data_IF_274110929200
#
_entry.id   IF_274110929200
#
_cell.length_a   1.000
_cell.length_b   1.000
_cell.length_c   1.000
_cell.angle_alpha   90.00
_cell.angle_beta   90.00
_cell.angle_gamma   90.00
#
_symmetry.space_group_name_H-M   'P 1'
#
loop_
_entity.id
_entity.type
_entity.pdbx_description
1 polymer ?
#
# COMPACT_ATOMS: atom_id res chain seq x y z
N UNK A 1 -10.10 -22.40 60.35
CA UNK A 1 -10.41 -21.17 59.65
C UNK A 1 -8.78 -21.30 59.25
N UNK A 2 -8.63 -22.51 57.99
CA UNK A 2 -7.67 -22.53 57.45
C UNK A 2 -7.37 -21.97 55.48
N UNK A 3 -6.64 -20.90 56.11
CA UNK A 3 -6.23 -20.21 54.61
C UNK A 3 -5.30 -21.49 53.71
N UNK A 4 -5.33 -21.80 52.67
CA UNK A 4 -4.86 -22.73 51.11
C UNK A 4 -3.93 -21.98 50.89
N UNK A 5 -2.88 -22.55 50.73
CA UNK A 5 -1.74 -21.92 49.62
C UNK A 5 -1.71 -21.68 48.27
N UNK A 6 -1.44 -20.66 48.16
CA UNK A 6 -0.82 -20.14 46.21
C UNK A 6 -0.53 -21.43 45.70
N UNK A 7 -1.01 -21.48 44.58
CA UNK A 7 -0.38 -22.18 43.57
C UNK A 7 0.58 -21.47 42.63
N UNK A 8 1.97 -21.32 42.99
CA UNK A 8 2.51 -20.58 42.03
C UNK A 8 3.11 -21.70 41.00
N UNK A 9 2.90 -21.18 39.49
CA UNK A 9 3.13 -21.64 38.63
C UNK A 9 4.58 -21.20 38.03
N UNK A 10 5.74 -21.88 37.79
CA UNK A 10 7.09 -21.53 37.41
C UNK A 10 7.16 -20.94 36.21
N UNK A 11 7.36 -19.81 36.16
CA UNK A 11 8.05 -19.26 35.11
C UNK A 11 9.52 -20.01 34.68
N UNK A 12 8.98 -20.42 33.24
CA UNK A 12 10.31 -20.87 32.51
C UNK A 12 11.22 -19.76 32.21
N UNK A 13 12.59 -19.56 32.33
CA UNK A 13 13.77 -18.76 32.05
C UNK A 13 14.08 -19.07 30.54
N UNK A 14 13.77 -18.71 29.68
CA UNK A 14 14.27 -18.37 28.34
C UNK A 14 16.25 -17.95 28.82
N UNK A 15 17.03 -18.95 28.83
CA UNK A 15 18.08 -18.79 29.11
C UNK A 15 18.87 -18.40 27.42
N UNK A 16 19.01 -17.44 27.24
CA UNK A 16 19.72 -16.62 26.58
C UNK A 16 21.37 -16.77 26.17
N UNK A 17 21.37 -17.70 25.47
CA UNK A 17 23.12 -18.26 25.13
C UNK A 17 23.88 -16.94 24.95
N UNK A 18 24.54 -16.67 26.14
CA UNK A 18 25.53 -15.30 25.70
C UNK A 18 27.10 -16.16 25.42
N UNK A 19 26.89 -16.05 23.92
CA UNK A 19 28.75 -16.43 23.29
C UNK A 19 29.89 -15.35 24.19
N UNK A 20 30.07 -16.21 25.21
CA UNK A 20 32.00 -15.16 25.33
C UNK A 20 32.44 -15.07 23.98
N UNK A 21 32.54 -13.76 23.54
CA UNK A 21 33.80 -13.25 22.42
C UNK A 21 35.35 -13.43 22.72
N UNK A 22 35.86 -14.60 23.27
CA UNK A 22 37.37 -14.54 23.48
C UNK A 22 38.29 -13.55 22.32
N UNK A 23 38.64 -12.62 22.78
CA UNK A 23 39.20 -11.99 22.16
C UNK A 23 40.90 -12.32 21.95
N UNK A 24 41.43 -13.38 20.90
CA UNK A 24 42.23 -13.56 20.90
C UNK A 24 42.85 -12.29 19.83
N UNK A 25 43.78 -11.73 20.54
CA UNK A 25 45.07 -10.31 19.61
C UNK A 25 46.39 -10.82 19.31
N UNK A 26 46.37 -11.38 17.82
CA UNK A 26 47.68 -11.74 17.78
C UNK A 26 47.52 -11.67 15.86
N UNK A 27 48.43 -10.32 15.47
CA UNK A 27 49.28 -10.40 14.29
C UNK A 27 48.62 -10.95 13.18
N UNK A 28 47.60 -10.23 12.01
CA UNK A 28 48.27 -10.40 11.03
C UNK A 28 47.31 -8.90 10.32
N UNK A 29 48.05 -8.47 9.52
CA UNK A 29 47.70 -7.39 8.82
C UNK A 29 47.81 -7.87 7.57
N UNK A 30 46.53 -8.14 6.92
CA UNK A 30 46.08 -7.87 5.34
C UNK A 30 45.80 -6.68 4.84
N UNK A 31 46.77 -6.42 4.27
CA UNK A 31 46.31 -4.99 3.37
C UNK A 31 44.96 -5.28 2.46
N UNK A 32 43.52 -4.38 3.50
CA UNK A 32 42.59 -4.89 3.00
C UNK A 32 42.91 -3.74 1.56
N UNK A 33 42.99 -3.96 0.45
CA UNK A 33 42.98 -3.42 -0.64
C UNK A 33 41.35 -2.79 -0.49
N UNK A 34 41.15 -1.32 -0.30
CA UNK A 34 39.72 -0.87 -0.26
C UNK A 34 38.98 -0.98 -1.60
N UNK A 35 38.62 -2.58 -1.86
CA UNK A 35 37.76 -2.61 -3.01
C UNK A 35 36.27 -1.97 -2.28
N UNK A 36 36.38 -0.55 -2.68
CA UNK A 36 35.29 0.23 -2.93
C UNK A 36 33.85 -0.25 -3.65
N UNK A 37 33.17 -1.30 -3.23
CA UNK A 37 32.06 -2.22 -3.61
C UNK A 37 31.09 -0.53 -4.60
N UNK A 38 31.45 -0.94 -5.67
CA UNK A 38 30.39 0.01 -6.24
C UNK A 38 29.21 0.78 -6.03
N UNK A 39 28.94 1.80 -5.48
CA UNK A 39 27.68 2.31 -4.94
C UNK A 39 26.97 1.67 -6.27
N UNK A 40 26.17 1.06 -5.67
CA UNK A 40 24.78 1.07 -7.02
C UNK A 40 24.69 1.89 -7.65
N UNK A 41 24.15 1.61 -8.95
CA UNK A 41 23.65 3.24 -9.62
C UNK A 41 22.47 3.60 -9.11
N UNK A 42 21.65 4.82 -8.61
CA UNK A 42 21.00 5.02 -8.69
C UNK A 42 19.99 4.35 -9.70
N UNK A 43 18.41 3.88 -9.05
CA UNK A 43 17.51 3.54 -10.06
C UNK A 43 16.50 4.79 -10.80
N UNK A 44 16.76 4.80 -12.34
CA UNK A 44 16.62 5.73 -13.00
C UNK A 44 15.07 5.70 -13.27
N UNK A 45 14.27 6.38 -12.67
CA UNK A 45 12.46 6.63 -13.31
C UNK A 45 12.10 7.24 -14.19
N UNK A 46 11.47 6.85 -15.36
CA UNK A 46 10.25 7.71 -15.72
C UNK A 46 9.26 7.84 -15.39
N UNK A 47 9.09 9.87 -15.53
CA UNK A 47 7.48 9.75 -15.11
C UNK A 47 6.90 10.08 -15.99
N UNK A 48 5.45 9.11 -16.49
CA UNK A 48 4.25 9.83 -17.31
C UNK A 48 3.60 10.21 -16.45
N UNK A 49 3.01 11.31 -16.56
CA UNK A 49 2.46 12.42 -15.71
C UNK A 49 2.73 12.99 -14.79
N UNK A 50 3.01 14.30 -15.42
CA UNK A 50 4.15 15.39 -14.64
C UNK A 50 3.28 16.18 -13.53
N UNK A 51 1.94 16.02 -13.31
CA UNK A 51 1.36 16.43 -12.19
C UNK A 51 1.16 16.64 -10.67
N UNK A 52 0.34 16.91 -10.11
CA UNK A 52 0.70 16.80 -8.89
C UNK A 52 1.63 15.31 -8.28
N UNK A 53 1.22 14.24 -8.57
CA UNK A 53 1.65 12.76 -7.70
C UNK A 53 2.98 13.16 -8.78
N UNK A 54 3.49 13.45 -10.21
CA UNK A 54 4.86 13.83 -10.56
C UNK A 54 5.62 14.24 -9.91
N UNK A 55 5.21 15.60 -9.29
CA UNK A 55 6.15 16.72 -8.65
C UNK A 55 6.39 15.61 -7.14
N UNK A 56 5.81 15.55 -7.01
CA UNK A 56 5.34 14.62 -5.21
C UNK A 56 6.54 13.63 -5.57
N UNK A 57 6.18 12.20 -6.47
CA UNK A 57 7.40 11.37 -6.88
C UNK A 57 8.60 12.05 -6.87
N UNK A 58 9.04 12.95 -8.10
CA UNK A 58 10.20 13.44 -8.28
C UNK A 58 11.09 13.97 -6.81
N UNK A 59 10.20 14.53 -5.99
CA UNK A 59 11.01 15.08 -4.61
C UNK A 59 11.26 14.07 -4.15
N UNK A 60 10.37 13.19 -3.62
CA UNK A 60 11.05 11.85 -2.84
C UNK A 60 11.86 10.93 -3.73
N UNK A 61 11.80 10.82 -4.82
CA UNK A 61 13.11 9.55 -5.65
C UNK A 61 14.14 10.47 -5.03
N UNK A 62 14.22 11.82 -5.36
CA UNK A 62 15.55 12.74 -4.80
C UNK A 62 16.10 12.20 -3.37
N UNK A 63 15.12 12.20 -2.70
CA UNK A 63 15.80 11.98 -1.28
C UNK A 63 15.76 10.45 -0.39
N UNK A 64 15.56 9.26 -1.71
CA UNK A 64 15.94 8.11 -1.96
C UNK A 64 16.93 7.60 -2.58
N UNK A 65 17.64 8.64 -3.10
CA UNK A 65 18.66 8.62 -4.36
C UNK A 65 18.39 7.59 -5.07
N UNK A 66 17.18 7.57 -5.75
CA UNK A 66 16.71 7.35 -7.06
C UNK A 66 16.55 8.93 -7.88
N UNK A 67 16.99 8.65 -9.53
CA UNK A 67 16.86 9.62 -10.28
C UNK A 67 16.08 9.98 -11.50
N UNK A 68 15.02 10.92 -11.35
CA UNK A 68 14.33 11.08 -12.57
C UNK A 68 14.85 11.31 -13.79
N UNK A 69 15.07 10.30 -14.97
CA UNK A 69 15.78 10.32 -16.35
C UNK A 69 14.68 10.51 -17.31
N UNK A 70 14.09 10.68 -17.32
CA UNK A 70 12.47 11.09 -18.33
C UNK A 70 11.26 11.58 -17.42
N UNK A 71 10.65 12.68 -18.31
CA UNK A 71 9.30 12.85 -17.87
C UNK A 71 8.63 13.35 -19.37
N UNK A 72 7.38 12.31 -19.16
CA UNK A 72 6.54 12.83 -20.21
C UNK A 72 5.12 13.09 -19.87
N UNK A 73 4.35 13.69 -20.96
CA UNK A 73 2.99 14.86 -20.34
C UNK A 73 2.75 14.69 -21.77
N UNK A 74 1.39 15.37 -21.74
CA UNK A 74 1.02 15.56 -23.22
C UNK A 74 1.29 16.83 -24.53
N UNK A 75 2.28 17.50 -23.71
CA UNK A 75 3.19 18.30 -24.50
C UNK A 75 4.39 17.59 -25.02
N UNK A 76 4.69 16.81 -24.29
CA UNK A 76 6.01 15.22 -24.98
C UNK A 76 5.41 13.75 -24.41
N UNK A 77 4.92 12.98 -25.11
CA UNK A 77 4.40 11.57 -25.15
C UNK A 77 5.47 11.26 -25.33
N UNK A 78 5.34 9.83 -24.85
CA UNK A 78 5.99 8.59 -25.01
C UNK A 78 5.99 8.62 -26.27
N UNK A 79 7.34 8.45 -27.29
CA UNK A 79 7.37 8.32 -28.73
C UNK A 79 7.81 6.43 -28.87
N UNK A 80 7.24 6.07 -29.84
CA UNK A 80 6.93 4.56 -29.53
C UNK A 80 7.91 4.08 -30.45
N UNK A 81 9.06 5.04 -31.05
CA UNK A 81 10.25 4.28 -31.81
C UNK A 81 11.08 4.62 -30.82
N UNK A 82 11.63 5.16 -29.77
CA UNK A 82 12.60 5.86 -28.62
C UNK A 82 12.65 5.46 -27.44
N UNK A 83 14.16 5.08 -26.78
CA UNK A 83 13.98 4.46 -25.85
C UNK A 83 14.09 5.45 -24.55
N UNK A 84 13.12 5.02 -23.57
CA UNK A 84 13.12 5.10 -22.16
C UNK A 84 14.11 6.32 -21.41
N UNK A 85 15.17 5.32 -21.74
CA UNK A 85 16.09 5.66 -20.99
C UNK A 85 16.25 5.84 -19.70
N UNK A 86 15.13 4.57 -19.24
CA UNK A 86 14.64 4.74 -17.34
C UNK A 86 14.62 2.66 -17.14
N UNK A 87 14.98 2.67 -15.90
CA UNK A 87 15.06 1.02 -15.50
C UNK A 87 13.44 0.84 -15.11
N UNK A 88 12.63 1.58 -15.23
CA UNK A 88 11.07 1.52 -14.37
C UNK A 88 10.42 2.92 -14.72
N UNK A 89 9.35 2.85 -15.25
CA UNK A 89 8.43 3.73 -15.66
C UNK A 89 7.04 4.01 -14.40
N UNK A 90 6.70 5.38 -13.68
CA UNK A 90 5.92 5.64 -13.06
C UNK A 90 4.93 6.39 -13.68
N UNK A 91 3.71 5.36 -14.26
CA UNK A 91 2.28 6.33 -14.53
C UNK A 91 1.28 6.71 -13.69
N UNK A 92 0.80 7.94 -13.79
CA UNK A 92 0.17 8.93 -13.25
C UNK A 92 -1.01 9.78 -14.10
N UNK A 93 -1.34 9.81 -14.95
CA UNK A 93 -1.70 10.35 -15.81
C UNK A 93 -3.23 10.11 -15.84
N UNK A 94 -4.53 10.17 -17.36
CA UNK A 94 -5.38 9.77 -16.90
C UNK A 94 -6.09 8.55 -17.90
N UNK A 95 -7.44 8.11 -17.08
CA UNK A 95 -8.06 6.89 -17.90
C UNK A 95 -7.95 6.62 -19.06
N UNK A 96 -8.22 8.05 -20.08
CA UNK A 96 -8.15 7.55 -21.43
C UNK A 96 -6.96 7.79 -22.15
N UNK A 97 -5.74 7.86 -21.65
CA UNK A 97 -4.45 7.75 -21.84
C UNK A 97 -4.12 6.57 -20.82
N UNK A 98 -3.84 5.88 -19.80
CA UNK A 98 -3.30 5.17 -19.45
C UNK A 98 -3.28 3.88 -20.17
N UNK A 99 -3.82 3.46 -21.16
CA UNK A 99 -3.62 1.73 -21.69
C UNK A 99 -3.23 2.26 -23.24
N UNK A 100 -2.50 3.49 -23.83
CA UNK A 100 -1.18 3.70 -24.33
C UNK A 100 -0.47 3.91 -23.84
N UNK A 101 -0.04 3.96 -22.73
CA UNK A 101 0.94 4.72 -22.04
C UNK A 101 1.57 3.30 -21.72
N UNK A 102 0.51 2.08 -21.48
CA UNK A 102 0.93 1.00 -20.78
C UNK A 102 1.60 -0.08 -22.39
N UNK A 103 1.01 0.31 -23.23
CA UNK A 103 1.01 -0.76 -24.26
C UNK A 103 2.78 -0.29 -25.03
N UNK A 104 2.28 1.20 -24.90
CA UNK A 104 3.82 1.69 -25.55
C UNK A 104 5.06 1.61 -24.53
N UNK A 105 5.32 1.51 -23.49
CA UNK A 105 5.60 1.05 -22.09
C UNK A 105 6.35 -0.46 -21.95
N UNK A 106 5.07 -1.24 -22.45
CA UNK A 106 5.61 -2.60 -22.40
C UNK A 106 6.11 -3.01 -23.73
N UNK A 107 5.86 -2.66 -25.10
CA UNK A 107 6.41 -3.18 -26.07
C UNK A 107 7.87 -2.55 -25.88
N UNK A 108 8.85 -1.24 -25.69
CA UNK A 108 9.63 -0.60 -25.44
C UNK A 108 10.52 -1.33 -24.32
N UNK A 109 9.65 -2.48 -23.76
CA UNK A 109 10.66 -3.18 -23.10
C UNK A 109 11.05 -2.97 -21.49
N UNK A 110 10.07 -1.52 -21.36
CA UNK A 110 9.89 -1.00 -19.58
C UNK A 110 9.24 -1.24 -18.94
N UNK A 111 9.56 -1.21 -18.04
CA UNK A 111 8.38 -1.75 -16.67
C UNK A 111 8.08 -0.97 -16.36
N UNK A 112 7.17 -0.56 -15.78
CA UNK A 112 5.74 0.59 -15.34
C UNK A 112 5.09 0.26 -14.51
N UNK A 113 4.86 0.98 -13.42
CA UNK A 113 4.05 1.11 -12.18
C UNK A 113 2.89 2.10 -12.65
N UNK A 114 2.15 1.86 -12.82
CA UNK A 114 0.22 2.24 -13.01
C UNK A 114 -0.21 2.77 -11.67
N UNK A 115 -0.70 3.73 -11.45
CA UNK A 115 -1.48 4.57 -10.53
C UNK A 115 -2.57 5.61 -10.82
N UNK A 116 -2.57 5.54 -12.29
CA UNK A 116 -3.69 6.13 -12.83
C UNK A 116 -4.94 4.89 -12.87
N UNK A 117 -6.30 5.32 -12.26
CA UNK A 117 -7.47 4.80 -12.00
C UNK A 117 -8.42 4.66 -13.02
N UNK A 118 -9.64 4.18 -12.89
CA UNK A 118 -10.68 4.17 -13.98
C UNK A 118 -10.75 2.92 -15.16
N UNK A 119 -9.52 2.13 -15.35
CA UNK A 119 -9.03 1.43 -16.35
C UNK A 119 -9.65 0.09 -15.73
N UNK A 120 -10.07 -0.50 -15.16
CA UNK A 120 -9.78 -1.50 -14.56
C UNK A 120 -10.84 -2.71 -15.64
N UNK A 121 -12.06 -2.42 -16.28
CA UNK A 121 -12.60 -2.47 -17.46
C UNK A 121 -11.44 -3.19 -18.78
N UNK A 122 -10.11 -2.94 -18.92
CA UNK A 122 -9.29 -3.01 -19.42
C UNK A 122 -7.99 -4.20 -18.53
N UNK A 123 -8.25 -4.48 -17.92
CA UNK A 123 -7.04 -5.07 -16.61
C UNK A 123 -6.97 -6.25 -17.61
N UNK A 124 -7.99 -7.34 -18.33
CA UNK A 124 -7.76 -8.66 -19.00
C UNK A 124 -6.57 -8.19 -20.07
N UNK A 125 -7.30 -7.19 -21.10
CA UNK A 125 -6.49 -7.18 -22.02
C UNK A 125 -4.82 -6.52 -21.73
N UNK A 126 -4.49 -5.82 -20.84
CA UNK A 126 -3.30 -5.63 -20.27
C UNK A 126 -2.65 -6.93 -19.79
N UNK A 127 -3.05 -7.27 -19.09
CA UNK A 127 -2.56 -8.69 -18.91
C UNK A 127 -2.05 -9.90 -19.96
N UNK A 128 -2.98 -9.97 -21.30
CA UNK A 128 -2.88 -10.08 -22.00
C UNK A 128 -1.19 -9.93 -22.67
N UNK A 129 -1.22 -8.38 -23.21
CA UNK A 129 -0.25 -7.73 -24.01
C UNK A 129 0.85 -8.27 -22.55
N UNK A 130 1.53 -7.60 -21.66
CA UNK A 130 2.22 -8.18 -20.57
C UNK A 130 2.65 -9.60 -20.85
N UNK A 131 1.96 -10.91 -20.72
CA UNK A 131 2.33 -11.92 -20.78
C UNK A 131 2.89 -12.19 -22.34
N UNK A 132 2.40 -11.43 -23.50
CA UNK A 132 2.69 -11.45 -24.82
C UNK A 132 4.09 -10.82 -25.38
N UNK A 133 4.26 -9.94 -24.48
CA UNK A 133 5.59 -8.87 -24.24
C UNK A 133 6.21 -9.45 -23.63
N UNK A 134 6.83 -10.81 -22.43
CA UNK A 134 6.99 -10.71 -21.64
C UNK A 134 7.57 -9.55 -20.86
N UNK A 135 6.53 -8.57 -20.69
CA UNK A 135 6.62 -7.46 -19.82
C UNK A 135 6.13 -7.35 -18.01
N UNK A 136 6.52 -6.34 -17.61
CA UNK A 136 7.01 -5.97 -16.37
C UNK A 136 5.57 -4.95 -15.90
N UNK A 137 4.37 -4.77 -15.33
CA UNK A 137 3.30 -4.10 -15.06
C UNK A 137 3.13 -4.29 -13.30
N UNK A 138 3.11 -3.26 -12.90
CA UNK A 138 2.47 -3.22 -11.23
C UNK A 138 1.57 -2.18 -11.59
N UNK A 139 0.02 -2.42 -10.71
CA UNK A 139 -0.91 -1.71 -10.61
C UNK A 139 -1.24 -1.76 -9.87
N UNK A 140 -1.61 -0.55 -8.75
CA UNK A 140 -2.46 0.03 -7.35
C UNK A 140 -4.09 0.78 -8.15
N UNK A 141 -4.33 0.48 -7.30
CA UNK A 141 -5.50 1.52 -7.03
C UNK A 141 -5.55 2.59 -6.25
N UNK A 142 -4.29 2.37 -5.11
CA UNK A 142 -4.12 2.92 -3.85
C UNK A 142 -2.48 2.58 -3.64
N UNK A 143 -1.84 3.34 -4.17
CA UNK A 143 -0.38 3.56 -3.43
C UNK A 143 0.05 4.00 -2.17
N UNK A 144 -0.89 4.60 -1.32
CA UNK A 144 -0.99 4.50 -0.24
C UNK A 144 0.06 3.26 1.24
N UNK A 145 0.89 2.77 1.29
CA UNK A 145 1.76 2.37 1.96
C UNK A 145 0.65 2.45 3.33
N UNK A 146 0.64 3.09 4.10
CA UNK A 146 -0.16 3.08 5.39
C UNK A 146 -1.62 2.81 5.05
N UNK A 147 -1.97 3.26 3.81
CA UNK A 147 -3.26 2.24 4.17
C UNK A 147 -3.33 0.79 3.61
N UNK A 148 -2.58 0.24 3.06
CA UNK A 148 -2.32 -1.15 2.85
C UNK A 148 -1.90 -2.05 3.77
N UNK A 149 -1.42 -1.42 4.82
CA UNK A 149 -1.08 -2.09 5.98
C UNK A 149 -2.02 -1.72 7.03
N UNK A 150 -2.64 -0.84 6.80
CA UNK A 150 -4.22 -0.49 8.00
C UNK A 150 -4.90 -1.60 7.22
N UNK A 151 -5.61 -1.93 6.11
CA UNK A 151 -5.97 -3.15 5.28
C UNK A 151 -5.62 -4.72 6.15
N UNK A 152 -4.39 -4.76 6.14
CA UNK A 152 -3.83 -5.75 6.54
C UNK A 152 -3.90 -6.14 8.22
N UNK A 153 -4.10 -4.66 9.10
CA UNK A 153 -3.89 -4.74 10.02
C UNK A 153 -5.73 -4.65 10.69
N UNK A 154 -6.71 -4.41 9.75
CA UNK A 154 -8.05 -4.33 10.33
C UNK A 154 -8.47 -6.20 9.92
N UNK A 155 -7.84 -6.34 8.53
CA UNK A 155 -8.37 -7.93 8.12
C UNK A 155 -8.10 -9.05 9.77
N UNK A 156 -6.97 -8.45 10.11
CA UNK A 156 -6.44 -9.34 11.52
C UNK A 156 -7.54 -9.04 13.07
N UNK A 157 -7.49 -8.13 13.21
CA UNK A 157 -8.15 -7.44 13.70
C UNK A 157 -9.73 -8.24 13.99
N UNK A 158 -10.48 -8.06 12.37
CA UNK A 158 -11.33 -8.62 12.48
C UNK A 158 -11.53 -10.17 12.57
N UNK A 159 -10.62 -10.76 12.67
CA UNK A 159 -10.49 -12.16 12.25
C UNK A 159 -10.44 -12.57 13.94
N UNK A 160 -9.56 -12.09 14.29
CA UNK A 160 -9.58 -12.12 15.83
C UNK A 160 -10.43 -12.16 16.70
N UNK A 161 -11.51 -11.03 16.37
CA UNK A 161 -12.44 -10.55 16.90
C UNK A 161 -13.58 -11.51 16.58
N UNK A 162 -14.19 -11.94 15.35
CA UNK A 162 -15.20 -12.36 15.18
C UNK A 162 -15.26 -13.83 15.79
N UNK A 163 -14.73 -14.39 16.67
CA UNK A 163 -14.31 -15.28 18.29
C UNK A 163 -15.13 -14.61 18.77
N UNK A 164 -15.61 -13.39 19.11
CA UNK A 164 -16.30 -12.68 20.05
C UNK A 164 -16.98 -11.82 19.85
N UNK A 165 -18.00 -12.78 19.83
CA UNK A 165 -19.82 -11.86 19.50
C UNK A 165 -20.47 -10.78 19.90
N UNK A 166 -19.59 -10.23 21.07
CA UNK A 166 -19.85 -9.59 21.79
C UNK A 166 -19.66 -8.03 21.44
N UNK A 167 -18.86 -8.13 20.12
CA UNK A 167 -18.09 -6.63 19.93
C UNK A 167 -18.83 -6.84 18.51
N UNK A 168 -19.34 -5.67 18.46
CA UNK A 168 -20.16 -4.74 17.26
C UNK A 168 -18.85 -4.05 16.62
N UNK A 169 -19.23 -4.13 14.78
CA UNK A 169 -18.47 -3.05 14.32
C UNK A 169 -19.08 -1.88 13.28
N UNK A 170 -18.16 -1.45 13.25
CA UNK A 170 -18.61 0.31 12.73
C UNK A 170 -17.55 0.64 11.51
N UNK A 171 -18.18 1.38 10.62
CA UNK A 171 -16.49 2.12 9.74
C UNK A 171 -17.31 3.58 9.85
N UNK A 172 -16.13 4.28 10.45
CA UNK A 172 -16.53 6.13 9.97
C UNK A 172 -15.03 6.27 8.85
N UNK A 173 -15.48 7.39 7.91
CA UNK A 173 -14.23 8.06 7.12
C UNK A 173 -14.41 9.28 7.18
N UNK A 174 -13.38 10.38 6.87
CA UNK A 174 -13.99 11.60 6.61
C UNK A 174 -12.76 12.21 4.92
N UNK A 175 -13.36 13.12 4.37
CA UNK A 175 -12.32 13.60 3.37
C UNK A 175 -12.89 15.14 3.21
N UNK A 176 -11.59 15.76 2.57
CA UNK A 176 -12.52 16.61 1.91
C UNK A 176 -13.56 17.03 1.18
N UNK A 177 -14.69 18.61 1.51
CA UNK A 177 -15.45 18.54 0.86
C UNK A 177 -15.61 18.51 -0.47
N UNK A 178 -14.05 18.32 -1.86
CA UNK A 178 -14.86 18.28 -2.90
C UNK A 178 -14.88 17.00 -3.51
N UNK A 179 -14.54 16.04 -2.11
CA UNK A 179 -14.71 14.43 -2.97
C UNK A 179 -16.22 14.13 -2.77
N UNK A 180 -16.05 13.49 -4.55
CA UNK A 180 -17.44 13.23 -4.46
C UNK A 180 -18.05 12.08 -4.55
N UNK A 181 -17.21 11.05 -4.10
CA UNK A 181 -17.80 9.60 -3.84
C UNK A 181 -18.05 9.62 -2.45
N UNK A 182 -18.91 8.37 -2.21
CA UNK A 182 -18.64 8.43 -0.56
C UNK A 182 -20.01 7.14 -0.34
N UNK A 183 -19.63 6.01 0.42
CA UNK A 183 -18.14 5.93 0.80
C UNK A 183 -17.18 5.77 -0.10
N UNK A 184 -16.18 6.42 -0.02
CA UNK A 184 -14.71 6.55 0.00
C UNK A 184 -14.32 5.19 -1.04
N UNK A 185 -13.49 4.74 -1.92
CA UNK A 185 -12.74 3.49 -2.28
C UNK A 185 -12.16 2.60 -0.72
N UNK A 186 -10.84 3.56 -0.35
CA UNK A 186 -10.67 2.66 1.35
C UNK A 186 -11.93 2.23 1.74
N UNK A 187 -12.74 3.14 2.06
CA UNK A 187 -13.79 2.34 3.08
C UNK A 187 -14.61 1.35 2.59
N UNK A 188 -15.07 1.98 1.35
CA UNK A 188 -15.95 0.28 0.53
C UNK A 188 -14.31 -0.99 0.75
N UNK A 189 -13.11 -0.98 0.44
CA UNK A 189 -12.41 -2.01 0.66
C UNK A 189 -12.01 -2.15 2.35
N UNK A 190 -12.09 -1.37 2.95
CA UNK A 190 -12.23 -1.69 4.45
C UNK A 190 -13.61 -2.52 5.00
N UNK A 191 -14.82 -2.12 4.23
CA UNK A 191 -16.10 -2.59 4.82
C UNK A 191 -16.09 -3.96 3.70
N UNK A 192 -15.67 -4.36 2.57
CA UNK A 192 -15.68 -5.53 2.29
C UNK A 192 -14.71 -6.55 3.40
N UNK A 193 -13.09 -5.93 3.76
CA UNK A 193 -12.96 -6.81 4.39
C UNK A 193 -13.38 -6.87 6.05
N UNK A 194 -13.89 -6.35 6.15
CA UNK A 194 -15.12 -6.63 7.73
C UNK A 194 -15.95 -7.65 7.33
N UNK A 195 -16.97 -6.82 6.26
CA UNK A 195 -17.94 -8.08 5.87
C UNK A 195 -17.17 -9.43 5.33
N UNK A 196 -15.82 -9.89 5.21
CA UNK A 196 -15.29 -11.11 4.71
C UNK A 196 -15.58 -12.13 6.07
N UNK A 197 -14.82 -11.30 7.27
CA UNK A 197 -14.07 -11.51 8.27
C UNK A 197 -14.94 -11.81 9.39
N UNK A 198 -15.98 -11.16 9.43
CA UNK A 198 -17.07 -11.07 10.13
C UNK A 198 -18.33 -11.55 10.30
N UNK A 199 -18.29 -13.17 10.35
CA UNK A 199 -19.88 -13.73 9.78
C UNK A 199 -21.02 -13.14 10.23
N UNK A 200 -21.04 -12.04 11.44
CA UNK A 200 -22.51 -11.68 11.69
C UNK A 200 -22.31 -10.39 11.21
N UNK A 201 -21.58 -10.26 10.58
CA UNK A 201 -21.93 -8.64 9.32
C UNK A 201 -22.18 -9.32 8.04
N UNK A 202 -23.25 -8.98 7.50
CA UNK A 202 -23.91 -9.75 6.07
C UNK A 202 -24.27 -9.00 4.95
N UNK A 203 -24.40 -7.50 5.60
CA UNK A 203 -24.35 -6.27 4.33
C UNK A 203 -23.93 -4.77 4.97
N UNK A 204 -24.26 -4.36 4.18
CA UNK A 204 -23.19 -2.84 3.83
C UNK A 204 -24.78 -1.75 4.43
N UNK A 205 -24.66 -0.98 5.13
CA UNK A 205 -25.77 0.09 5.49
C UNK A 205 -24.68 1.16 5.36
N UNK A 206 -25.10 1.90 4.43
CA UNK A 206 -24.36 2.92 4.09
C UNK A 206 -24.31 4.35 3.94
N UNK A 207 -24.26 5.40 4.43
CA UNK A 207 -24.60 6.64 5.21
C UNK A 207 -25.41 6.86 6.17
N UNK A 208 -26.36 7.84 6.61
CA UNK A 208 -27.32 7.78 7.93
C UNK A 208 -28.57 7.50 7.45
N UNK A 209 -29.03 6.06 8.38
CA UNK A 209 -29.81 5.63 8.33
C UNK A 209 -30.81 6.48 9.14
N UNK A 210 -32.30 5.87 9.14
CA UNK A 210 -33.38 6.38 9.99
C UNK A 210 -34.01 5.14 10.60
N UNK A 211 -33.71 5.17 11.98
CA UNK A 211 -34.29 4.27 13.09
C UNK A 211 -33.19 3.23 13.44
N UNK A 212 -33.35 2.33 13.54
CA UNK A 212 -32.16 1.41 14.18
C UNK A 212 -31.42 0.03 13.04
N UNK A 213 -30.27 0.82 13.15
CA UNK A 213 -29.58 -0.52 12.26
C UNK A 213 -29.67 -1.62 12.69
N UNK A 214 -30.21 -3.01 11.68
CA UNK A 214 -30.12 -4.43 11.51
C UNK A 214 -28.48 -4.07 12.44
N UNK A 215 -28.55 -5.48 13.54
CA UNK A 215 -27.24 -5.58 13.85
C UNK A 215 -26.34 -6.99 12.79
N UNK A 216 -27.04 -7.05 11.97
CA UNK A 216 -26.04 -7.79 10.48
C UNK A 216 -25.71 -7.18 9.92
N UNK A 217 -26.51 -5.54 9.51
CA UNK A 217 -25.28 -4.63 8.92
C UNK A 217 -24.03 -4.12 9.61
N UNK A 218 -23.25 -3.67 8.68
CA UNK A 218 -22.40 -3.17 8.47
C UNK A 218 -22.35 -1.76 8.64
N UNK A 219 -22.64 -0.96 9.35
CA UNK A 219 -22.90 0.68 9.31
C UNK A 219 -21.29 1.35 8.81
N UNK A 220 -21.48 1.92 7.59
CA UNK A 220 -20.53 2.84 7.56
C UNK A 220 -21.03 4.82 7.08
N UNK A 221 -20.41 5.64 7.63
CA UNK A 221 -20.50 6.65 7.58
C UNK A 221 -19.45 7.36 6.99
N UNK A 222 -19.81 8.62 6.39
CA UNK A 222 -19.27 9.26 5.38
C UNK A 222 -19.32 10.94 5.70
N UNK A 223 -18.53 11.33 6.38
CA UNK A 223 -18.13 13.32 6.33
C UNK A 223 -17.09 13.51 5.49
N UNK A 224 -17.67 14.82 4.67
CA UNK A 224 -16.77 15.85 4.31
C UNK A 224 -17.08 16.75 4.87
N UNK A 225 -15.50 17.65 5.03
CA UNK A 225 -15.42 19.21 5.77
C UNK A 225 -13.69 19.33 5.25
N UNK A 226 -13.86 20.58 4.79
CA UNK A 226 -12.80 21.12 4.92
C UNK A 226 -11.48 19.93 3.93
N UNK A 227 -10.17 20.26 4.21
CA UNK A 227 -9.40 20.08 3.66
C UNK A 227 -8.52 18.42 4.25
N UNK A 228 -9.40 17.76 4.97
CA UNK A 228 -9.15 16.42 5.46
C UNK A 228 -9.22 15.59 4.06
N UNK A 229 -7.33 14.95 4.08
CA UNK A 229 -7.14 14.33 3.15
C UNK A 229 -7.63 12.71 3.22
N UNK A 230 -7.95 12.14 4.30
CA UNK A 230 -8.65 10.91 4.26
C UNK A 230 -8.18 10.55 5.80
N UNK A 231 -9.20 10.10 6.61
CA UNK A 231 -9.23 9.37 8.03
C UNK A 231 -10.53 8.36 7.71
N UNK A 232 -10.07 6.94 8.06
CA UNK A 232 -10.63 5.96 8.42
C UNK A 232 -10.25 5.52 9.53
N UNK A 233 -11.59 5.06 10.49
CA UNK A 233 -11.92 4.55 11.71
C UNK A 233 -12.63 3.36 11.26
N UNK A 234 -12.16 2.83 12.17
CA UNK A 234 -12.71 0.75 12.43
C UNK A 234 -13.01 0.58 13.44
N UNK A 235 -14.21 0.77 14.13
CA UNK A 235 -14.57 0.59 15.45
C UNK A 235 -15.24 -0.96 15.79
N UNK A 236 -14.59 -1.27 17.23
CA UNK A 236 -15.12 -2.36 17.48
C UNK A 236 -15.73 -2.36 19.16
N UNK A 237 -17.07 -2.43 19.28
CA UNK A 237 -17.58 -1.92 20.46
C UNK A 237 -18.44 -3.13 21.49
N UNK A 238 -17.86 -2.76 22.63
CA UNK A 238 -19.17 -4.30 23.11
C UNK A 238 -19.63 -3.27 24.42
N UNK A 239 -20.32 -4.37 25.87
CA UNK A 239 -20.40 -3.64 26.77
C UNK A 239 -19.33 -2.57 27.42
N UNK A 240 -18.42 -3.34 27.80
CA UNK A 240 -17.07 -3.40 28.85
C UNK A 240 -16.30 -1.69 27.89
N UNK A 241 -15.83 -2.01 26.85
CA UNK A 241 -14.71 -1.50 26.39
C UNK A 241 -15.18 -1.44 24.60
N UNK A 242 -14.77 -0.37 23.98
CA UNK A 242 -14.30 -0.15 22.79
C UNK A 242 -12.90 -0.23 22.01
N UNK A 243 -12.78 -0.81 21.01
CA UNK A 243 -11.22 -0.78 20.39
C UNK A 243 -11.50 0.04 19.16
N UNK A 244 -10.61 1.18 18.98
CA UNK A 244 -10.82 1.57 17.40
C UNK A 244 -9.32 1.39 16.77
N UNK A 245 -9.31 0.99 15.54
CA UNK A 245 -8.50 1.53 14.67
C UNK A 245 -8.65 2.68 13.74
N UNK A 246 -7.21 3.53 13.47
CA UNK A 246 -7.68 4.52 13.08
C UNK A 246 -6.36 4.67 11.93
N UNK A 247 -6.47 5.33 10.72
CA UNK A 247 -5.54 5.60 9.94
C UNK A 247 -5.67 7.11 9.04
N UNK A 248 -4.75 7.68 9.29
CA UNK A 248 -5.02 9.32 8.73
C UNK A 248 -3.80 9.67 8.29
N UNK A 249 -4.13 10.01 6.21
CA UNK A 249 -3.08 10.87 5.95
C UNK A 249 -3.31 12.33 6.34
N UNK A 250 -1.88 12.25 6.17
CA UNK A 250 -1.87 13.71 6.56
C UNK A 250 -1.46 14.78 5.08
N UNK A 251 -0.62 13.84 4.00
CA UNK A 251 -0.58 14.50 2.56
C UNK A 251 -0.59 13.09 1.81
N UNK A 252 0.30 13.73 0.47
CA UNK A 252 0.31 12.93 -0.47
C UNK A 252 1.41 12.22 -0.90
N UNK A 253 2.31 12.45 0.16
CA UNK A 253 3.49 11.57 0.19
C UNK A 253 3.52 10.32 0.27
N UNK A 254 2.42 9.65 0.98
CA UNK A 254 2.58 8.34 1.16
C UNK A 254 2.35 7.66 -0.30
N UNK A 255 1.27 8.03 -0.67
CA UNK A 255 1.25 6.99 -2.24
C UNK A 255 2.80 7.71 -2.62
N UNK A 256 2.95 9.05 -2.92
CA UNK A 256 4.38 8.91 -3.76
C UNK A 256 5.55 8.14 -3.56
N UNK A 257 5.62 7.92 -2.44
CA UNK A 257 6.59 7.14 -1.39
C UNK A 257 5.93 5.22 -2.18
N UNK A 258 5.06 5.39 -1.90
CA UNK A 258 4.49 3.40 -2.01
C UNK A 258 4.32 3.33 -3.83
N UNK A 259 4.69 4.49 -4.61
CA UNK A 259 4.96 4.04 -6.47
C UNK A 259 6.57 3.89 -6.31
N UNK A 260 7.29 5.10 -5.44
CA UNK A 260 8.79 4.66 -5.44
C UNK A 260 9.04 3.42 -5.14
N UNK A 261 8.48 2.66 -4.06
CA UNK A 261 8.78 1.40 -3.73
C UNK A 261 8.49 0.01 -4.44
N UNK A 262 7.52 0.80 -5.02
CA UNK A 262 6.79 -0.37 -6.56
C UNK A 262 7.30 -0.44 -7.42
N UNK A 263 8.40 0.54 -7.75
CA UNK A 263 9.65 0.86 -8.19
C UNK A 263 10.52 -0.03 -8.49
N UNK A 264 11.19 0.42 -7.72
CA UNK A 264 12.10 -0.72 -6.59
C UNK A 264 11.91 -2.09 -6.95
N UNK A 265 10.60 -2.69 -6.04
CA UNK A 265 10.36 -3.53 -6.28
C UNK A 265 10.20 -5.05 -7.91
N UNK A 266 9.20 -3.42 -8.33
CA UNK A 266 9.08 -4.43 -10.09
C UNK A 266 10.48 -4.62 -10.90
N UNK A 267 11.73 -3.83 -10.85
CA UNK A 267 13.06 -3.67 -11.92
C UNK A 267 13.19 -5.08 -11.29
N UNK A 268 13.11 -5.78 -10.18
CA UNK A 268 14.04 -6.97 -9.53
C UNK A 268 12.63 -8.38 -9.66
N UNK A 269 11.57 -8.26 -10.64
CA UNK A 269 10.62 -9.18 -10.56
C UNK A 269 11.10 -9.85 -12.06
N UNK A 270 10.86 -11.30 -11.90
CA UNK A 270 10.09 -11.82 -13.65
C UNK A 270 8.77 -11.07 -14.35
N UNK A 271 9.21 -11.59 -15.77
CA UNK A 271 7.80 -11.00 -16.57
C UNK A 271 6.33 -11.34 -16.04
N UNK A 272 5.99 -10.11 -15.80
CA UNK A 272 3.98 -10.29 -15.25
C UNK A 272 3.54 -9.19 -14.46
N UNK A 273 2.31 -9.59 -14.55
CA UNK A 273 0.90 -8.34 -14.02
C UNK A 273 1.18 -8.62 -12.61
N UNK A 274 1.31 -7.43 -11.50
CA UNK A 274 1.39 -7.42 -10.62
C UNK A 274 0.57 -6.46 -9.95
N UNK A 275 0.01 -6.71 -9.08
CA UNK A 275 -0.66 -5.88 -7.82
C UNK A 275 0.39 -5.13 -6.66
N UNK A 276 -0.30 -4.02 -6.17
CA UNK A 276 0.48 -3.15 -5.13
C UNK A 276 0.80 -4.08 -3.58
N UNK A 277 -0.69 -4.63 -3.47
CA UNK A 277 -0.55 -5.07 -2.34
C UNK A 277 0.35 -6.46 -2.16
N UNK A 278 0.90 -7.08 -3.26
CA UNK A 278 1.83 -7.73 -3.28
C UNK A 278 3.64 -7.85 -2.58
N UNK A 279 3.72 -6.13 -2.74
CA UNK A 279 5.21 -6.03 -2.29
C UNK A 279 4.90 -6.05 -0.94
N UNK A 280 3.90 -6.31 0.19
CA UNK A 280 3.94 -6.56 1.33
C UNK A 280 4.22 -7.68 1.88
#
# INVERSE_FOLDING_TARGET
>A
MKIREEVLVPLRRLTVATASVHYLRGQIEPEMEDQKNPTPSPLRIALVGYGTMGHEIERLAAERGAQISATFDLARPIAANAPVHADVAIEFTHPDAVLGNIRTLVELGCPVVVGTTGWDRHVDEVRQLVAAAQGRVLYGSNFSVGVNLFFRIVRAAAQLLNGFPMYDAALFEAHHNRKADAPSGTAVTLASILLEQLDRKTELCAGNPTGRIDPAALHVSSQRVGAVVGTHTVTFDAEADTIELTHRARNRSGFALGAILAAEWLVGQPPGFYRFEEIF
#
